data_IF_125014959758
#
_entry.id   IF_125014959758
#
_cell.length_a   1.000
_cell.length_b   1.000
_cell.length_c   1.000
_cell.angle_alpha   90.00
_cell.angle_beta   90.00
_cell.angle_gamma   90.00
#
_symmetry.space_group_name_H-M   'P 1'
#
loop_
_entity.id
_entity.type
_entity.pdbx_description
1 polymer ?
#
# COMPACT_ATOMS: atom_id res chain seq x y z
N UNK A 1 14.51 -0.52 8.19
CA UNK A 1 13.08 0.08 6.88
C UNK A 1 12.24 -1.64 7.06
N UNK A 2 11.38 -1.10 7.16
CA UNK A 2 10.18 -2.33 6.75
C UNK A 2 9.48 -2.48 6.09
N UNK A 3 9.17 -3.22 5.27
CA UNK A 3 8.24 -2.95 4.00
C UNK A 3 7.14 -4.64 4.33
N UNK A 4 5.42 -4.12 4.40
CA UNK A 4 5.10 -4.82 4.12
C UNK A 4 3.80 -5.01 2.79
N UNK A 5 3.42 -5.79 2.67
CA UNK A 5 2.51 -5.57 1.50
C UNK A 5 1.19 -7.13 1.83
N UNK A 6 0.46 -6.33 1.52
CA UNK A 6 -0.69 -7.37 2.08
C UNK A 6 -1.52 -7.79 0.68
N UNK A 7 -2.62 -8.86 0.83
CA UNK A 7 -3.23 -8.97 -0.18
C UNK A 7 -4.82 -8.49 0.77
N UNK A 8 -5.41 -7.20 0.28
CA UNK A 8 -6.09 -7.05 0.82
C UNK A 8 -8.04 -6.30 -0.02
N UNK A 9 -8.83 -6.59 0.50
CA UNK A 9 -9.95 -5.74 -0.57
C UNK A 9 -10.40 -4.88 0.60
N UNK A 10 -9.84 -3.16 -0.07
CA UNK A 10 -10.42 -2.32 0.52
C UNK A 10 -11.35 -1.51 -0.04
N UNK A 11 -12.52 -1.14 0.61
CA UNK A 11 -13.66 -0.45 0.05
C UNK A 11 -13.66 0.56 1.17
N UNK A 12 -13.99 1.90 0.48
CA UNK A 12 -14.86 3.15 0.90
C UNK A 12 -16.47 3.10 1.46
N UNK A 13 -16.63 4.56 1.79
CA UNK A 13 -18.08 4.50 2.60
C UNK A 13 -19.02 4.08 1.31
N UNK A 14 -18.45 4.87 0.20
CA UNK A 14 -19.89 4.53 -1.17
C UNK A 14 -19.49 2.93 -1.85
N UNK A 15 -18.40 2.15 -0.91
CA UNK A 15 -18.26 0.75 -1.47
C UNK A 15 -17.71 0.45 -2.91
N UNK A 16 -16.94 1.44 -3.21
CA UNK A 16 -15.82 1.35 -3.96
C UNK A 16 -14.53 0.57 -3.69
N UNK A 17 -14.32 0.29 -4.66
CA UNK A 17 -12.85 -0.72 -4.33
C UNK A 17 -11.68 0.39 -4.58
N UNK A 18 -10.93 -0.20 -3.13
CA UNK A 18 -9.73 1.17 -3.52
C UNK A 18 -8.63 0.57 -3.85
N UNK A 19 -8.65 -0.99 -4.04
CA UNK A 19 -7.83 -1.84 -4.21
C UNK A 19 -7.21 -2.72 -3.66
N UNK A 20 -6.76 -4.13 -4.32
CA UNK A 20 -6.95 -5.20 -4.06
C UNK A 20 -5.77 -4.90 -2.93
N UNK A 21 -4.19 -4.53 -3.33
CA UNK A 21 -3.50 -4.67 -2.17
C UNK A 21 -2.85 -3.63 -1.27
N UNK A 22 -2.58 -3.60 -0.03
CA UNK A 22 -2.24 -2.91 0.93
C UNK A 22 -0.43 -3.06 0.90
N UNK A 23 0.06 -1.72 1.28
CA UNK A 23 1.47 -1.89 1.41
C UNK A 23 1.82 -0.68 2.84
N UNK A 24 2.31 -1.17 3.33
CA UNK A 24 3.09 -0.02 4.26
C UNK A 24 4.99 -0.37 4.47
N UNK A 25 5.10 0.89 4.79
CA UNK A 25 6.48 1.47 4.93
C UNK A 25 6.95 1.95 6.02
N UNK A 26 7.56 1.15 6.60
CA UNK A 26 8.09 1.94 8.05
C UNK A 26 9.45 2.28 8.23
N UNK A 27 9.90 3.46 8.58
CA UNK A 27 11.76 4.23 8.44
C UNK A 27 11.68 5.19 9.50
N UNK A 28 12.24 4.20 10.72
CA UNK A 28 12.18 4.86 12.03
C UNK A 28 10.89 5.50 11.94
N UNK A 29 10.81 6.92 12.49
CA UNK A 29 9.30 6.93 13.56
C UNK A 29 8.32 7.31 11.77
N UNK A 30 8.78 7.26 10.98
CA UNK A 30 7.84 7.51 10.13
C UNK A 30 6.92 5.93 8.92
N UNK A 31 5.68 6.40 9.07
CA UNK A 31 4.88 5.29 8.17
C UNK A 31 4.20 6.19 7.24
N UNK A 32 4.20 5.29 6.07
CA UNK A 32 3.58 5.65 4.85
C UNK A 32 2.50 4.25 4.30
N UNK A 33 1.25 4.83 4.18
CA UNK A 33 0.11 3.44 3.89
C UNK A 33 -0.30 3.67 2.33
N UNK A 34 0.09 2.37 1.68
CA UNK A 34 -0.65 2.96 0.06
C UNK A 34 -1.34 1.77 -0.08
N UNK A 35 -2.53 2.41 -1.31
CA UNK A 35 -3.01 1.27 -1.76
C UNK A 35 -2.98 1.23 -3.43
N UNK A 36 -2.65 -0.60 -3.94
CA UNK A 36 -2.66 -0.64 -5.39
C UNK A 36 -3.19 -2.06 -6.02
N UNK A 37 -3.69 -2.11 -7.32
CA UNK A 37 -3.96 -3.00 -7.81
C UNK A 37 -3.52 -4.38 -7.83
N UNK A 38 -1.80 -3.99 -8.15
CA UNK A 38 -0.88 -5.52 -8.28
C UNK A 38 0.08 -5.37 -7.15
N UNK A 39 0.89 -6.35 -6.88
CA UNK A 39 2.20 -6.02 -6.11
C UNK A 39 3.52 -5.75 -7.26
N UNK A 40 3.36 -5.16 -8.50
CA UNK A 40 4.51 -4.48 -9.23
C UNK A 40 3.99 -3.39 -8.88
N UNK A 41 2.54 -2.56 -8.80
CA UNK A 41 2.53 -1.24 -8.96
C UNK A 41 2.89 -0.98 -7.05
N UNK A 42 2.49 -1.72 -6.61
CA UNK A 42 2.99 -1.44 -5.20
C UNK A 42 4.28 -1.31 -4.81
N UNK A 43 5.20 -1.85 -5.38
CA UNK A 43 6.88 -1.83 -5.80
C UNK A 43 7.13 -0.44 -6.19
N UNK A 44 6.67 -0.40 -7.23
CA UNK A 44 6.93 1.23 -7.90
C UNK A 44 6.72 2.34 -6.93
N UNK A 45 4.89 2.01 -6.40
CA UNK A 45 4.63 3.13 -5.54
C UNK A 45 6.06 3.52 -4.00
N UNK A 46 6.47 2.44 -3.64
CA UNK A 46 7.56 2.04 -2.18
C UNK A 46 8.44 2.69 -2.73
N UNK A 47 9.15 2.64 -3.88
CA UNK A 47 10.30 3.36 -4.52
C UNK A 47 10.54 4.40 -4.99
N UNK A 48 9.06 5.02 -5.04
CA UNK A 48 8.72 6.90 -5.44
C UNK A 48 8.63 7.33 -3.85
N UNK A 49 8.55 6.92 -2.80
CA UNK A 49 8.67 7.22 -1.36
C UNK A 49 10.23 7.27 -1.02
N UNK A 50 10.93 6.86 -1.56
CA UNK A 50 12.01 6.76 -0.71
C UNK A 50 13.06 8.32 -1.47
#
# INVERSE_FOLDING_TARGET
MKIEIELSKNVDYSGEILGEYIWNLEEGDNHVTGFCDSIGQCFEEIIRHK
#
